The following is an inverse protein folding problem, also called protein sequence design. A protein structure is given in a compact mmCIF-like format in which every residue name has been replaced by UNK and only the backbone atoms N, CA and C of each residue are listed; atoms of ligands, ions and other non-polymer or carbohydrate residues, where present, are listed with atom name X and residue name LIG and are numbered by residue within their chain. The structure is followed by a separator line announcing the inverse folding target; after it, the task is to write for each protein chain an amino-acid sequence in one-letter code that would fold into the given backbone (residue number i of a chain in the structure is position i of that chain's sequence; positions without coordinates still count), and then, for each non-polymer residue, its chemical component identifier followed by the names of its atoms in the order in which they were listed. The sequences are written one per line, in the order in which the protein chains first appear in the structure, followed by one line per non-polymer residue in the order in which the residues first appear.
data_IF_167615928546
#
_entry.id   IF_167615928546
#
_cell.length_a   1.000
_cell.length_b   1.000
_cell.length_c   1.000
_cell.angle_alpha   90.00
_cell.angle_beta   90.00
_cell.angle_gamma   90.00
#
_symmetry.space_group_name_H-M   'P 1'
#
loop_
_entity.id
_entity.type
_entity.pdbx_description
1 polymer ?
#
# COMPACT_ATOMS: atom_id res chain seq x y z
N UNK A 1 -2.14 15.05 -33.25
CA UNK A 1 -1.03 14.77 -31.64
C UNK A 1 -1.95 16.44 -31.03
N UNK A 2 -2.72 16.03 -30.07
CA UNK A 2 -3.09 17.22 -29.35
C UNK A 2 -1.72 17.71 -28.28
N UNK A 3 -0.94 19.00 -28.67
CA UNK A 3 -0.26 19.76 -27.74
C UNK A 3 -0.87 19.75 -26.43
N UNK A 4 -0.83 18.86 -25.10
CA UNK A 4 -1.02 19.21 -23.65
C UNK A 4 0.09 20.26 -23.64
N UNK A 5 0.24 21.71 -23.91
CA UNK A 5 0.54 23.29 -23.40
C UNK A 5 -0.07 23.29 -22.36
N UNK A 6 -0.36 22.91 -20.91
CA UNK A 6 -0.34 23.81 -20.17
C UNK A 6 0.55 23.61 -18.67
N UNK A 7 1.74 24.52 -18.54
CA UNK A 7 2.44 24.44 -17.44
C UNK A 7 1.34 24.55 -16.23
N UNK A 8 0.32 24.41 -15.38
CA UNK A 8 -0.40 23.96 -14.61
C UNK A 8 0.07 22.80 -13.79
N UNK A 9 0.76 22.68 -12.49
CA UNK A 9 1.20 21.83 -12.18
C UNK A 9 -0.44 21.40 -11.74
N UNK A 10 -0.67 20.27 -11.95
CA UNK A 10 -2.19 19.27 -11.52
C UNK A 10 -1.81 18.73 -10.02
N UNK A 11 -1.96 19.47 -9.45
CA UNK A 11 -1.61 19.46 -7.64
C UNK A 11 -2.87 17.94 -7.61
N UNK A 12 -2.79 16.64 -8.06
CA UNK A 12 -3.73 15.50 -7.48
C UNK A 12 -3.66 15.52 -6.18
N UNK A 13 -4.56 15.51 -5.42
CA UNK A 13 -5.03 15.28 -3.97
C UNK A 13 -5.72 14.24 -3.89
N UNK A 14 -5.61 13.57 -2.69
CA UNK A 14 -6.60 12.60 -1.94
C UNK A 14 -7.12 11.42 -2.55
N UNK A 15 -6.50 11.38 -3.78
CA UNK A 15 -6.35 9.75 -4.58
C UNK A 15 -6.23 8.20 -4.20
N UNK A 16 -5.85 8.56 -2.52
CA UNK A 16 -6.06 7.18 -1.69
C UNK A 16 -7.35 7.30 -0.46
N UNK A 17 -8.27 7.79 -1.21
CA UNK A 17 -9.71 8.26 -0.34
C UNK A 17 -9.87 7.33 0.69
N UNK A 18 -9.85 6.22 0.28
CA UNK A 18 -10.56 5.21 1.51
C UNK A 18 -9.59 4.00 1.45
N UNK A 19 -10.18 2.79 2.31
CA UNK A 19 -9.46 1.16 2.44
C UNK A 19 -9.45 0.58 0.98
N UNK A 20 -10.54 0.81 0.26
CA UNK A 20 -10.20 -0.37 -0.51
C UNK A 20 -9.12 0.45 -1.57
N UNK A 21 -8.63 1.54 -2.15
CA UNK A 21 -7.71 2.26 -3.00
C UNK A 21 -6.43 1.94 -2.51
N UNK A 22 -6.63 1.67 -0.84
CA UNK A 22 -5.42 1.78 -0.26
C UNK A 22 -4.67 0.14 0.08
N UNK A 23 -6.04 -0.57 -0.27
CA UNK A 23 -5.45 -2.71 0.06
C UNK A 23 -5.43 -2.77 -1.59
N UNK A 24 -6.00 -2.08 -2.59
CA UNK A 24 -5.64 -2.55 -4.05
C UNK A 24 -4.10 -2.16 -4.02
N UNK A 25 -3.97 -0.85 -3.40
CA UNK A 25 -2.44 -0.37 -3.58
C UNK A 25 -1.19 -1.78 -3.06
N UNK A 26 -1.73 -1.72 -1.60
CA UNK A 26 -0.92 -2.90 -1.16
C UNK A 26 -0.73 -4.26 -1.74
N UNK A 27 -1.75 -4.75 -2.10
CA UNK A 27 -1.90 -5.81 -3.08
C UNK A 27 -0.89 -5.97 -4.19
N UNK A 28 -0.83 -5.13 -5.24
CA UNK A 28 -0.45 -4.41 -6.60
C UNK A 28 1.01 -4.80 -6.11
N UNK A 29 1.73 -3.74 -4.98
CA UNK A 29 2.92 -3.84 -4.34
C UNK A 29 3.75 -4.97 -4.00
N UNK A 30 2.97 -5.79 -2.75
CA UNK A 30 3.11 -7.07 -2.29
C UNK A 30 3.13 -8.03 -3.60
N UNK A 31 2.41 -8.20 -4.13
CA UNK A 31 2.35 -8.91 -5.13
C UNK A 31 3.57 -8.66 -6.27
N UNK A 32 4.11 -7.78 -6.87
CA UNK A 32 5.18 -7.45 -7.28
C UNK A 32 6.76 -7.42 -6.77
N UNK A 33 6.53 -7.30 -5.12
CA UNK A 33 7.66 -7.60 -4.46
C UNK A 33 8.10 -8.87 -4.16
N UNK A 34 7.20 -9.68 -3.48
CA UNK A 34 7.22 -10.89 -2.29
C UNK A 34 6.55 -11.98 -3.28
N UNK A 35 6.32 -11.99 -4.66
CA UNK A 35 5.45 -12.66 -5.17
C UNK A 35 3.92 -12.43 -4.70
N UNK A 36 2.94 -13.58 -5.81
CA UNK A 36 1.90 -13.80 -5.21
C UNK A 36 0.90 -14.38 -3.83
N UNK A 37 1.96 -15.93 -3.30
CA UNK A 37 1.85 -16.61 -2.39
C UNK A 37 1.90 -15.70 -1.03
N UNK A 38 2.69 -14.60 -0.78
CA UNK A 38 3.07 -13.32 0.32
C UNK A 38 1.82 -12.91 0.30
N UNK A 39 1.15 -12.64 -0.86
CA UNK A 39 0.21 -11.85 -1.40
C UNK A 39 -1.15 -12.46 -0.60
N UNK A 40 -1.75 -13.60 -0.86
CA UNK A 40 -2.24 -14.42 -0.53
C UNK A 40 -2.55 -14.84 1.12
N UNK A 41 -1.44 -15.87 1.59
CA UNK A 41 -1.01 -16.12 2.35
C UNK A 41 -1.21 -15.10 3.61
N UNK A 42 -0.60 -14.11 3.47
CA UNK A 42 -1.10 -12.96 4.87
C UNK A 42 -1.73 -12.14 5.13
N UNK A 43 -3.19 -12.54 4.48
CA UNK A 43 -4.62 -11.89 4.78
C UNK A 43 -5.27 -12.80 5.77
N UNK A 44 -5.81 -11.84 6.43
CA UNK A 44 -6.56 -10.88 6.28
C UNK A 44 -5.75 -9.76 6.72
N UNK A 45 -5.50 -8.66 5.72
CA UNK A 45 -4.53 -7.69 6.71
C UNK A 45 -5.40 -6.68 7.40
N UNK A 46 -4.54 -6.18 8.24
CA UNK A 46 -4.68 -5.14 9.15
C UNK A 46 -4.45 -3.85 8.29
N UNK A 47 -5.39 -2.79 8.75
CA UNK A 47 -5.47 -1.50 7.72
C UNK A 47 -5.55 -0.56 8.47
N UNK A 48 -5.19 0.63 9.56
CA UNK A 48 -4.74 1.50 9.70
C UNK A 48 -5.12 3.27 9.08
N UNK A 49 -5.92 3.64 8.79
CA UNK A 49 -5.91 5.02 8.49
C UNK A 49 -5.12 5.98 9.33
N UNK A 50 -3.93 6.68 8.71
CA UNK A 50 -3.69 7.70 9.64
C UNK A 50 -3.64 8.88 8.60
N UNK A 51 -3.53 10.66 9.51
CA UNK A 51 -3.95 11.52 9.14
C UNK A 51 -3.62 12.30 7.25
N UNK A 52 -2.43 11.70 6.95
CA UNK A 52 -1.66 11.89 5.71
C UNK A 52 -1.40 10.42 4.98
N UNK A 53 -1.83 9.05 5.18
CA UNK A 53 -1.35 7.75 4.74
C UNK A 53 -2.26 6.75 5.28
N UNK A 54 -2.14 5.42 4.96
CA UNK A 54 -2.89 4.10 4.99
C UNK A 54 -1.59 3.21 5.17
N UNK A 55 -1.59 2.88 6.48
CA UNK A 55 -0.91 1.48 6.85
C UNK A 55 -1.72 0.08 6.41
N UNK A 56 -0.68 -0.80 5.92
CA UNK A 56 -1.33 -2.15 5.47
C UNK A 56 -0.40 -2.80 5.81
N UNK A 57 -0.96 -3.82 7.15
CA UNK A 57 0.29 -4.61 6.96
C UNK A 57 -0.37 -6.36 7.37
N UNK A 58 0.17 -7.60 7.03
CA UNK A 58 0.04 -8.64 6.59
C UNK A 58 0.17 -9.17 8.14
N UNK A 59 -0.84 -10.75 7.90
CA UNK A 59 -1.25 -11.14 9.06
C UNK A 59 -1.11 -12.37 8.76
N UNK A 60 -0.14 -13.47 9.54
CA UNK A 60 0.19 -14.93 10.07
C UNK A 60 -0.56 -15.59 10.98
N UNK A 61 -1.88 -16.46 10.38
CA UNK A 61 -2.64 -16.93 11.50
C UNK A 61 -1.69 -18.14 12.28
N UNK A 62 -0.38 -18.07 12.18
CA UNK A 62 0.80 -19.03 12.91
C UNK A 62 1.70 -18.95 13.84
N UNK A 63 1.84 -19.46 14.92
CA UNK A 63 2.53 -19.23 15.96
C UNK A 63 4.03 -19.97 15.49
N UNK A 64 4.49 -20.21 14.35
CA UNK A 64 5.59 -20.33 13.58
C UNK A 64 6.37 -19.78 12.49
N UNK A 65 6.46 -18.92 12.36
CA UNK A 65 6.96 -17.64 11.27
C UNK A 65 8.03 -17.12 12.20
N UNK A 66 9.13 -17.32 11.84
CA UNK A 66 10.54 -16.65 12.26
C UNK A 66 10.65 -15.22 10.67
N UNK A 67 9.82 -14.68 10.16
CA UNK A 67 9.50 -13.84 9.06
C UNK A 67 8.06 -12.52 9.73
N UNK A 68 8.69 -11.45 10.04
CA UNK A 68 7.42 -10.26 10.29
C UNK A 68 6.87 -10.61 8.63
N UNK A 69 5.60 -10.19 8.83
CA UNK A 69 4.67 -10.04 7.64
C UNK A 69 4.97 -8.50 6.94
N UNK A 70 4.47 -8.58 6.03
CA UNK A 70 5.15 -7.03 5.35
C UNK A 70 3.84 -5.90 5.82
N UNK A 71 5.09 -5.14 5.97
CA UNK A 71 4.53 -3.74 6.33
C UNK A 71 4.19 -2.53 5.38
N UNK A 72 3.35 -1.85 4.29
CA UNK A 72 3.62 -0.77 3.57
C UNK A 72 2.70 0.39 3.86
N UNK A 73 3.38 1.54 4.17
CA UNK A 73 2.85 2.77 4.38
C UNK A 73 2.47 3.86 2.90
N UNK A 74 1.05 3.95 2.66
CA UNK A 74 0.77 4.42 1.67
C UNK A 74 0.24 5.99 1.71
N UNK A 75 1.10 6.90 0.99
CA UNK A 75 0.58 8.43 1.15
C UNK A 75 -1.02 9.02 0.45
N UNK A 76 -1.73 9.34 1.29
CA UNK A 76 -3.02 9.52 0.37
C UNK A 76 -3.28 10.67 -0.79
N UNK A 77 -2.40 11.21 -0.84
CA UNK A 77 -2.31 12.63 -1.25
C UNK A 77 -2.45 12.10 -3.15
N UNK A 78 -1.25 11.52 -3.41
CA UNK A 78 -0.74 10.82 -4.55
C UNK A 78 -0.60 9.03 -4.37
N UNK A 79 -0.76 8.33 -3.71
CA UNK A 79 -0.15 7.20 -3.55
C UNK A 79 0.75 7.05 -3.58
N UNK A 80 2.09 7.61 -3.20
CA UNK A 80 3.36 7.12 -3.01
C UNK A 80 3.72 6.36 -1.82
N UNK A 81 4.71 5.15 -1.93
CA UNK A 81 5.19 4.33 -0.86
C UNK A 81 5.91 5.28 -0.07
N UNK A 82 5.43 5.59 1.19
CA UNK A 82 6.19 5.95 2.54
C UNK A 82 7.09 5.31 2.91
N UNK A 83 6.98 3.86 2.94
CA UNK A 83 7.69 3.18 3.92
C UNK A 83 7.18 1.71 2.82
N UNK A 84 8.29 0.81 2.89
CA UNK A 84 7.54 -0.86 2.39
C UNK A 84 8.81 -1.78 3.07
N UNK A 85 8.29 -2.68 3.96
CA UNK A 85 9.38 -3.85 4.81
C UNK A 85 8.64 -5.08 5.49
N UNK A 86 8.99 -5.17 6.14
CA UNK A 86 8.69 -6.54 7.30
C UNK A 86 8.64 -5.30 8.54
N UNK A 87 7.39 -6.22 9.34
CA UNK A 87 7.14 -5.79 10.48
C UNK A 87 8.41 -5.88 11.62
N UNK A 88 8.15 -5.60 12.89
CA UNK A 88 9.00 -6.39 13.86
C UNK A 88 8.60 -7.52 14.66
#
# INVERSE_FOLDING_TARGET
MRKYESEGKYTVRNLVKNKAIALELAEMYVKNRYGHDAEEEEKPYKIMELPTSWIVEGTIESDQIAGRVFIIEIGKNDGRILNFGHGK
#
